data_IF_103176030607
#
_entry.id   IF_103176030607
#
_cell.length_a   1.000
_cell.length_b   1.000
_cell.length_c   1.000
_cell.angle_alpha   90.00
_cell.angle_beta   90.00
_cell.angle_gamma   90.00
#
_symmetry.space_group_name_H-M   'P 1'
#
loop_
_entity.id
_entity.type
_entity.pdbx_description
1 polymer ?
#
# COMPACT_ATOMS: atom_id res chain seq x y z
N UNK A 1 20.14 1.00 20.49
CA UNK A 1 18.66 0.44 19.79
C UNK A 1 17.66 1.50 19.88
N UNK A 2 17.35 1.60 18.79
CA UNK A 2 16.23 2.35 18.64
C UNK A 2 14.97 1.76 19.62
N UNK A 3 14.09 2.92 20.55
CA UNK A 3 13.03 1.66 21.46
C UNK A 3 11.83 1.01 20.58
N UNK A 4 11.45 0.01 20.80
CA UNK A 4 10.36 -0.76 20.20
C UNK A 4 9.47 -0.10 20.12
N UNK A 5 8.77 0.74 20.51
CA UNK A 5 7.79 1.69 20.56
C UNK A 5 7.76 2.59 18.80
N UNK A 6 9.18 3.30 18.38
CA UNK A 6 9.30 3.67 17.21
C UNK A 6 9.01 2.66 15.72
N UNK A 7 9.56 1.56 16.39
CA UNK A 7 9.13 0.12 14.97
C UNK A 7 7.73 0.17 15.05
N UNK A 8 7.49 0.06 15.51
CA UNK A 8 5.67 -0.40 15.83
C UNK A 8 4.75 1.23 15.70
N UNK A 9 5.36 2.20 15.76
CA UNK A 9 4.81 3.05 14.89
C UNK A 9 4.93 3.22 13.29
N UNK A 10 6.13 3.07 13.02
CA UNK A 10 6.51 3.24 11.77
C UNK A 10 5.59 2.04 11.04
N UNK A 11 5.37 0.63 11.18
CA UNK A 11 4.96 -0.50 10.66
C UNK A 11 3.19 0.42 10.61
N UNK A 12 2.76 0.49 11.64
CA UNK A 12 1.46 0.56 11.56
C UNK A 12 1.07 2.24 11.11
N UNK A 13 2.11 3.23 10.35
CA UNK A 13 1.99 4.15 9.56
C UNK A 13 1.92 3.53 8.05
N UNK A 14 2.99 2.67 7.73
CA UNK A 14 2.95 1.59 7.00
C UNK A 14 1.64 0.96 6.12
N UNK A 15 1.05 0.49 7.30
CA UNK A 15 -0.17 -0.35 7.18
C UNK A 15 -1.20 0.54 7.13
N UNK A 16 -1.41 1.45 7.31
CA UNK A 16 -2.17 2.93 7.30
C UNK A 16 -2.19 2.93 5.80
N UNK A 17 -0.96 3.24 5.39
CA UNK A 17 -0.59 3.61 3.78
C UNK A 17 -1.09 2.52 2.71
N UNK A 18 -1.07 1.38 3.29
CA UNK A 18 -1.51 0.37 2.26
C UNK A 18 -2.58 -0.10 1.85
N UNK A 19 -3.50 0.56 3.11
CA UNK A 19 -5.36 0.15 2.74
C UNK A 19 -5.62 1.69 2.42
N UNK A 20 -4.97 2.70 2.33
CA UNK A 20 -5.46 4.07 1.73
C UNK A 20 -6.25 4.10 0.51
N UNK A 21 -5.35 3.06 -1.07
CA UNK A 21 -5.97 3.16 -1.87
C UNK A 21 -7.82 2.63 -1.32
N UNK A 22 -7.80 1.61 -0.48
CA UNK A 22 -8.88 1.17 -0.08
C UNK A 22 -10.23 2.57 -0.79
N UNK A 23 -9.87 3.22 0.01
CA UNK A 23 -10.74 4.31 0.56
C UNK A 23 -11.29 4.74 -1.18
N UNK A 24 -10.75 4.56 -2.25
CA UNK A 24 -10.95 4.95 -2.90
C UNK A 24 -11.58 4.10 -4.54
N UNK A 25 -11.58 2.59 -4.12
CA UNK A 25 -12.12 1.58 -4.90
C UNK A 25 -13.53 1.96 -4.90
N UNK A 26 -14.88 2.38 -4.04
CA UNK A 26 -15.83 2.56 -4.76
C UNK A 26 -16.57 3.62 -5.68
N UNK A 27 -15.01 4.57 -5.43
CA UNK A 27 -15.97 6.14 -6.34
C UNK A 27 -14.89 5.12 -7.92
N UNK A 28 -13.96 4.74 -8.10
CA UNK A 28 -13.21 3.96 -9.36
C UNK A 28 -14.69 2.88 -9.59
N UNK A 29 -15.11 1.91 -8.89
CA UNK A 29 -15.73 1.45 -9.21
C UNK A 29 -17.04 2.01 -9.71
N UNK A 30 -17.71 2.76 -9.30
CA UNK A 30 -18.75 3.62 -9.68
C UNK A 30 -18.44 4.06 -10.72
N UNK A 31 -16.91 4.34 -11.68
CA UNK A 31 -16.83 5.47 -13.07
C UNK A 31 -17.67 4.42 -14.15
N UNK A 32 -17.50 2.99 -13.61
CA UNK A 32 -18.09 2.39 -15.16
C UNK A 32 -16.52 2.86 -16.31
N UNK A 33 -15.40 3.35 -15.78
CA UNK A 33 -14.55 4.15 -16.88
C UNK A 33 -14.28 2.04 -17.57
N UNK A 34 -13.70 1.97 -19.02
CA UNK A 34 -13.22 0.77 -19.64
C UNK A 34 -12.18 1.67 -20.02
N UNK A 35 -10.54 0.78 -20.38
CA UNK A 35 -9.52 1.29 -21.13
C UNK A 35 -9.36 -0.14 -22.20
N UNK A 36 -10.25 0.41 -22.97
CA UNK A 36 -10.40 -1.01 -24.46
C UNK A 36 -11.12 -1.67 -23.52
N UNK A 37 -10.88 -3.26 -23.44
CA UNK A 37 -11.30 -4.30 -23.01
C UNK A 37 -11.52 -4.32 -21.22
N UNK A 38 -10.61 -3.44 -20.85
CA UNK A 38 -10.31 -3.90 -19.54
C UNK A 38 -10.77 -2.78 -18.41
N UNK A 39 -11.59 -3.25 -16.98
CA UNK A 39 -12.45 -2.29 -16.71
C UNK A 39 -11.04 -1.59 -15.37
N UNK A 40 -11.37 -0.26 -15.45
CA UNK A 40 -10.37 0.94 -14.87
C UNK A 40 -10.54 0.36 -13.33
N UNK A 41 -11.13 -0.66 -12.41
CA UNK A 41 -10.69 -0.92 -11.48
C UNK A 41 -9.84 -2.44 -11.50
N UNK A 42 -9.63 -2.75 -12.30
CA UNK A 42 -8.78 -3.89 -12.30
C UNK A 42 -7.03 -3.63 -12.77
N UNK A 43 -6.97 -2.47 -13.76
CA UNK A 43 -6.00 -1.70 -13.30
C UNK A 43 -5.33 -1.00 -12.01
N UNK A 44 -6.45 -0.48 -11.55
CA UNK A 44 -6.48 0.12 -9.98
C UNK A 44 -5.71 -1.10 -9.17
N UNK A 45 -6.49 -2.37 -9.11
CA UNK A 45 -5.93 -2.90 -8.57
C UNK A 45 -4.68 -3.68 -8.86
N UNK A 46 -4.49 -3.50 -9.66
CA UNK A 46 -2.94 -3.70 -9.79
C UNK A 46 -2.27 -2.85 -9.43
N UNK A 47 -2.50 -1.73 -9.81
CA UNK A 47 -1.65 -0.38 -9.37
C UNK A 47 -1.02 -0.66 -7.89
N UNK A 48 -2.52 -0.52 -6.84
CA UNK A 48 -2.14 -1.18 -5.76
C UNK A 48 -1.46 -2.17 -5.41
N UNK A 49 -1.90 -3.23 -5.93
CA UNK A 49 -0.78 -4.28 -5.41
C UNK A 49 0.94 -3.69 -5.38
N UNK A 50 1.16 -3.49 -6.56
CA UNK A 50 2.38 -2.91 -6.99
C UNK A 50 3.11 -2.16 -5.86
N UNK A 51 2.09 -1.20 -5.30
CA UNK A 51 2.50 -0.02 -4.23
C UNK A 51 2.14 -0.67 -3.05
N UNK A 52 1.68 -1.51 -2.74
CA UNK A 52 1.61 -2.96 -1.41
C UNK A 52 3.06 -3.43 -1.29
N UNK A 53 2.95 -3.85 -2.78
CA UNK A 53 4.80 -4.66 -2.87
C UNK A 53 6.05 -3.61 -2.72
N UNK A 54 5.69 -2.42 -2.50
CA UNK A 54 6.41 -1.16 -2.70
C UNK A 54 6.48 -1.11 -1.12
N UNK A 55 5.61 -1.43 -0.21
CA UNK A 55 5.67 -0.68 0.82
C UNK A 55 6.01 -2.03 1.93
N UNK A 56 5.63 -3.51 1.13
CA UNK A 56 6.77 -4.36 2.16
C UNK A 56 8.04 -4.15 1.66
N UNK A 57 8.74 -4.32 0.73
CA UNK A 57 9.90 -3.86 0.55
C UNK A 57 10.65 -2.71 1.46
N UNK A 58 10.01 -1.64 1.74
CA UNK A 58 10.13 -0.43 2.52
C UNK A 58 10.24 -1.21 3.96
N UNK A 59 9.49 -1.96 4.39
CA UNK A 59 9.12 -2.42 5.57
C UNK A 59 10.29 -3.39 5.84
N UNK A 60 10.21 -4.03 5.45
CA UNK A 60 11.49 -4.83 5.16
C UNK A 60 12.92 -4.32 5.11
N UNK A 61 13.25 -2.94 4.50
CA UNK A 61 14.67 -2.35 4.35
C UNK A 61 14.85 -2.06 5.91
N UNK A 62 13.64 -1.14 6.63
CA UNK A 62 13.01 -0.31 7.37
C UNK A 62 13.63 -1.34 9.11
N UNK A 63 12.78 -2.02 8.64
CA UNK A 63 13.45 -3.71 9.64
C UNK A 63 15.05 -3.43 10.32
N UNK A 64 15.40 -4.72 8.85
CA UNK A 64 16.83 -4.76 8.89
C UNK A 64 17.35 -3.27 9.31
N UNK A 65 17.30 -2.10 9.08
CA UNK A 65 18.03 -0.87 9.70
C UNK A 65 18.06 -0.98 10.97
N UNK A 66 16.96 -0.83 11.42
CA UNK A 66 16.48 -0.89 12.63
C UNK A 66 17.25 -1.90 13.87
N UNK A 67 17.51 -3.39 13.12
CA UNK A 67 17.78 -4.08 13.96
C UNK A 67 19.55 -3.89 13.97
N UNK A 68 20.36 -2.95 13.76
CA UNK A 68 21.69 -2.61 13.63
C UNK A 68 21.45 -1.82 15.04
#
# INVERSE_FOLDING_TARGET
>A
MPPRYLKKVVFFLLLVLAYLPAVFVPAVNSSNIYIGSIPLLWIYMMLWTLYAFGLLVTAYVVDKKLEW
#
